data_IF_063873802001
#
_entry.id   IF_063873802001
#
_cell.length_a   1.000
_cell.length_b   1.000
_cell.length_c   1.000
_cell.angle_alpha   90.00
_cell.angle_beta   90.00
_cell.angle_gamma   90.00
#
_symmetry.space_group_name_H-M   'P 1'
#
loop_
_entity.id
_entity.type
_entity.pdbx_description
1 polymer ?
#
# COMPACT_ATOMS: atom_id res chain seq x y z
N UNK A 1 -54.92 -62.52 51.94
CA UNK A 1 -54.31 -60.99 51.57
C UNK A 1 -52.76 -61.68 50.50
N UNK A 2 -52.82 -61.35 49.58
CA UNK A 2 -51.50 -61.60 48.59
C UNK A 2 -50.26 -62.36 48.54
N UNK A 3 -50.46 -63.50 48.19
CA UNK A 3 -49.58 -63.64 46.93
C UNK A 3 -48.19 -64.07 46.90
N UNK A 4 -47.41 -65.51 46.43
CA UNK A 4 -46.45 -65.21 46.11
C UNK A 4 -45.50 -64.55 45.29
N UNK A 5 -44.43 -64.89 45.29
CA UNK A 5 -43.75 -65.79 43.74
C UNK A 5 -42.01 -65.17 43.85
N UNK A 6 -41.48 -66.26 43.71
CA UNK A 6 -40.37 -66.84 43.28
C UNK A 6 -39.32 -65.84 41.80
N UNK A 7 -38.06 -66.10 42.19
CA UNK A 7 -37.23 -67.27 41.90
C UNK A 7 -35.88 -66.88 41.52
N UNK A 8 -34.47 -67.28 41.61
CA UNK A 8 -33.38 -67.30 40.95
C UNK A 8 -32.58 -65.99 40.25
N UNK A 9 -31.35 -66.05 40.83
CA UNK A 9 -30.19 -66.44 40.09
C UNK A 9 -29.77 -65.12 39.26
N UNK A 10 -28.70 -65.03 39.14
CA UNK A 10 -27.15 -65.24 38.59
C UNK A 10 -25.87 -64.20 38.89
N UNK A 11 -24.48 -65.16 38.60
CA UNK A 11 -23.14 -64.42 38.59
C UNK A 11 -22.40 -63.66 37.90
N UNK A 12 -22.00 -62.39 38.83
CA UNK A 12 -20.77 -62.16 38.11
C UNK A 12 -19.17 -62.38 38.48
N UNK A 13 -18.30 -62.67 37.30
CA UNK A 13 -17.03 -62.78 37.50
C UNK A 13 -16.61 -61.49 37.75
N UNK A 14 -15.14 -60.84 38.20
CA UNK A 14 -14.48 -59.88 37.79
C UNK A 14 -13.29 -60.62 36.79
N UNK A 15 -12.98 -59.93 35.69
CA UNK A 15 -11.67 -60.56 34.76
C UNK A 15 -11.06 -59.14 34.22
N UNK A 16 -9.79 -59.19 34.00
CA UNK A 16 -8.98 -58.06 33.82
C UNK A 16 -9.36 -57.16 32.59
N UNK A 17 -8.73 -56.26 31.99
CA UNK A 17 -8.14 -55.26 30.89
C UNK A 17 -7.34 -54.62 31.36
N UNK A 18 -5.79 -54.57 30.58
CA UNK A 18 -4.45 -53.77 30.39
C UNK A 18 -4.87 -52.29 30.01
N UNK A 19 -4.25 -51.21 30.15
CA UNK A 19 -4.40 -49.67 29.70
C UNK A 19 -3.29 -49.53 28.83
N UNK A 20 -4.18 -49.18 27.81
CA UNK A 20 -3.17 -48.93 26.47
C UNK A 20 -2.80 -47.49 26.14
N UNK A 21 -1.68 -47.08 26.77
CA UNK A 21 -0.69 -45.72 25.82
C UNK A 21 -1.00 -45.64 24.71
N UNK A 22 -2.24 -44.89 23.92
CA UNK A 22 -2.00 -44.07 22.69
C UNK A 22 -1.31 -43.13 22.56
N UNK A 23 -0.21 -43.78 21.56
CA UNK A 23 0.69 -42.57 21.57
C UNK A 23 -0.44 -41.43 20.21
N UNK A 24 -0.58 -40.05 21.16
CA UNK A 24 -1.46 -39.56 20.06
C UNK A 24 -0.16 -38.69 18.83
N UNK A 25 -0.70 -39.22 18.31
CA UNK A 25 0.03 -38.78 16.51
C UNK A 25 -0.13 -37.13 16.78
N UNK A 26 0.53 -36.03 17.56
CA UNK A 26 0.23 -34.66 17.47
C UNK A 26 1.44 -34.26 15.98
N UNK A 27 0.14 -34.21 14.92
CA UNK A 27 0.64 -33.51 13.54
C UNK A 27 0.89 -32.10 14.36
N UNK A 28 2.30 -31.28 13.78
CA UNK A 28 2.43 -29.79 14.13
C UNK A 28 1.10 -29.31 13.06
N UNK A 29 0.27 -28.07 13.93
CA UNK A 29 -0.51 -27.55 13.23
C UNK A 29 -0.53 -27.29 11.94
N UNK A 30 -1.55 -27.63 10.88
CA UNK A 30 -1.57 -26.93 9.67
C UNK A 30 -1.42 -25.68 9.48
N UNK A 31 -0.03 -24.53 8.67
CA UNK A 31 -0.20 -23.34 9.27
C UNK A 31 -1.25 -22.77 8.55
N UNK A 32 -2.13 -21.42 9.29
CA UNK A 32 -3.48 -20.87 8.52
C UNK A 32 -2.94 -20.17 7.69
N UNK A 33 -3.12 -20.51 6.33
CA UNK A 33 -3.14 -19.55 5.01
C UNK A 33 -3.90 -18.41 5.06
N UNK A 34 -3.14 -16.88 5.47
CA UNK A 34 -3.96 -15.87 5.45
C UNK A 34 -3.95 -15.01 3.84
N UNK A 35 -4.93 -14.44 3.78
CA UNK A 35 -4.76 -13.85 2.24
C UNK A 35 -3.80 -12.46 2.57
N UNK A 36 -2.35 -12.68 1.67
CA UNK A 36 -1.69 -11.41 1.76
C UNK A 36 -2.04 -10.66 1.73
N UNK A 37 -1.23 -9.00 1.88
CA UNK A 37 -1.54 -8.23 1.93
C UNK A 37 -0.59 -7.31 0.24
N UNK A 38 -1.42 -6.57 -0.22
CA UNK A 38 -1.21 -6.08 -1.90
C UNK A 38 -0.43 -5.16 -1.42
N UNK A 39 0.80 -4.79 -1.49
CA UNK A 39 1.57 -3.47 -1.23
C UNK A 39 1.68 -3.12 -3.09
N UNK A 40 1.14 -2.13 -3.52
CA UNK A 40 1.55 -1.86 -4.70
C UNK A 40 2.78 -0.87 -4.53
N UNK A 41 3.98 -1.09 -5.53
CA UNK A 41 4.67 0.06 -5.45
C UNK A 41 4.83 0.56 -6.75
N UNK A 42 4.91 1.86 -6.97
CA UNK A 42 4.88 2.69 -7.99
C UNK A 42 6.19 3.16 -8.33
N UNK A 43 7.53 2.10 -8.92
CA UNK A 43 8.79 2.69 -9.05
C UNK A 43 9.37 2.33 -10.52
N UNK A 44 10.88 1.84 -10.71
CA UNK A 44 10.94 1.70 -12.18
C UNK A 44 11.21 0.22 -11.64
N UNK A 45 11.63 -0.62 -12.60
CA UNK A 45 12.72 -1.70 -12.46
C UNK A 45 13.91 -1.97 -12.25
N UNK A 46 14.55 -0.92 -11.83
CA UNK A 46 16.15 -1.06 -11.52
C UNK A 46 16.13 -1.31 -9.89
N UNK A 47 14.46 -1.33 -8.82
CA UNK A 47 14.46 -1.39 -7.93
C UNK A 47 13.49 -2.74 -7.62
N UNK A 48 14.40 -3.69 -7.27
CA UNK A 48 13.50 -5.05 -7.09
C UNK A 48 12.80 -4.91 -5.81
N UNK A 49 11.56 -4.21 -5.53
CA UNK A 49 10.81 -4.22 -4.06
C UNK A 49 10.20 -5.81 -3.79
N UNK A 50 10.35 -6.40 -4.28
CA UNK A 50 9.62 -8.08 -3.65
C UNK A 50 10.93 -8.62 -2.96
N UNK A 51 12.14 -8.46 -4.02
CA UNK A 51 13.21 -8.77 -2.92
C UNK A 51 13.30 -8.42 -1.53
N UNK A 52 13.23 -7.11 -1.53
CA UNK A 52 13.12 -6.15 -0.18
C UNK A 52 12.37 -6.69 0.80
N UNK A 53 11.19 -7.11 0.14
CA UNK A 53 9.37 -7.52 1.06
C UNK A 53 9.65 -9.15 1.14
N UNK A 54 10.41 -9.82 0.71
CA UNK A 54 10.72 -11.51 0.90
C UNK A 54 10.84 -11.38 2.26
N UNK A 55 9.64 -12.68 2.53
CA UNK A 55 9.54 -13.33 3.78
C UNK A 55 9.02 -12.31 4.62
N UNK A 56 8.92 -10.90 4.82
CA UNK A 56 8.19 -9.82 5.54
C UNK A 56 7.09 -10.14 5.59
N UNK A 57 6.37 -10.34 6.81
CA UNK A 57 5.01 -10.28 7.05
C UNK A 57 4.48 -9.36 8.20
N UNK A 58 3.22 -8.90 7.93
CA UNK A 58 2.58 -7.47 8.39
C UNK A 58 2.11 -8.20 9.71
N UNK A 59 2.00 -7.68 11.00
CA UNK A 59 2.05 -8.55 12.32
C UNK A 59 2.46 -9.66 12.31
N UNK A 60 3.42 -10.31 12.11
CA UNK A 60 4.18 -11.50 11.69
C UNK A 60 2.88 -12.54 11.21
N UNK A 61 1.99 -12.40 10.44
CA UNK A 61 0.82 -13.21 10.13
C UNK A 61 0.51 -13.02 8.65
N UNK A 62 0.46 -11.99 8.04
CA UNK A 62 -0.10 -11.54 6.91
C UNK A 62 1.21 -11.88 5.99
N UNK A 63 1.36 -12.45 4.71
CA UNK A 63 2.29 -11.89 3.74
C UNK A 63 1.99 -10.94 2.84
N UNK A 64 3.06 -10.10 2.50
CA UNK A 64 3.06 -9.35 2.12
C UNK A 64 3.42 -9.29 0.42
N UNK A 65 2.71 -9.41 -0.17
CA UNK A 65 2.96 -9.52 -2.02
C UNK A 65 2.65 -8.16 -2.39
N UNK A 66 3.78 -7.84 -2.79
CA UNK A 66 4.46 -7.07 -3.86
C UNK A 66 3.91 -7.04 -5.12
N UNK A 67 3.18 -6.06 -6.03
CA UNK A 67 3.08 -5.55 -7.14
C UNK A 67 3.70 -4.07 -7.18
N UNK A 68 4.75 -4.06 -8.32
CA UNK A 68 5.42 -3.43 -9.19
C UNK A 68 5.25 -3.01 -10.21
N UNK A 69 4.84 -1.82 -10.49
CA UNK A 69 5.20 -0.69 -11.79
C UNK A 69 5.20 0.23 -12.01
N UNK A 70 5.41 1.08 -13.01
CA UNK A 70 5.69 2.50 -13.24
C UNK A 70 3.92 3.42 -13.36
N UNK A 71 3.92 4.20 -13.32
CA UNK A 71 2.95 5.07 -13.29
C UNK A 71 1.76 4.99 -14.85
N UNK A 72 2.91 4.81 -15.88
CA UNK A 72 2.84 4.19 -17.14
C UNK A 72 2.00 3.16 -17.81
N UNK A 73 2.55 2.38 -16.76
CA UNK A 73 1.72 0.80 -16.92
C UNK A 73 0.34 0.64 -16.29
N UNK A 74 0.06 1.30 -15.21
CA UNK A 74 -0.94 1.33 -15.24
C UNK A 74 -2.63 2.04 -15.50
N UNK A 75 -3.70 1.48 -15.41
CA UNK A 75 -5.32 2.40 -15.18
C UNK A 75 -5.46 1.68 -13.67
N UNK A 76 -6.71 2.67 -13.38
CA UNK A 76 -7.72 2.44 -11.92
C UNK A 76 -8.77 2.79 -12.53
N UNK A 77 -9.98 1.97 -11.80
CA UNK A 77 -11.03 2.43 -11.31
C UNK A 77 -11.41 2.21 -9.55
N UNK A 78 -12.24 3.88 -9.46
CA UNK A 78 -12.44 3.84 -7.99
C UNK A 78 -13.66 3.85 -7.61
N UNK A 79 -14.39 2.96 -6.77
CA UNK A 79 -15.74 3.10 -6.56
C UNK A 79 -15.82 3.38 -5.30
N UNK A 80 -17.23 4.46 -4.45
CA UNK A 80 -17.48 4.49 -3.24
C UNK A 80 -17.44 3.47 -2.31
N UNK A 81 -17.75 2.76 -2.94
CA UNK A 81 -17.97 1.04 -1.70
C UNK A 81 -17.01 0.01 -1.84
N UNK A 82 -16.25 -0.01 -2.74
CA UNK A 82 -15.38 -1.31 -2.89
C UNK A 82 -14.09 -1.02 -3.16
N UNK A 83 -13.79 0.33 -2.90
CA UNK A 83 -12.42 0.63 -3.02
C UNK A 83 -11.71 0.96 -4.73
N UNK A 84 -10.26 1.06 -5.22
CA UNK A 84 -9.88 1.32 -6.16
C UNK A 84 -9.46 -0.32 -6.40
N UNK A 85 -10.10 -0.63 -7.55
CA UNK A 85 -9.08 -1.69 -8.66
C UNK A 85 -7.93 -1.22 -9.68
N UNK A 86 -6.86 -1.47 -9.29
CA UNK A 86 -5.80 -1.28 -10.31
C UNK A 86 -6.20 -2.15 -11.64
N UNK A 87 -5.52 -1.84 -12.79
CA UNK A 87 -4.96 -2.47 -13.32
C UNK A 87 -3.90 -2.42 -13.81
N UNK A 88 -2.63 -3.47 -14.04
CA UNK A 88 -1.38 -3.50 -14.51
C UNK A 88 -1.27 -4.05 -15.96
N UNK A 89 -0.56 -3.11 -16.75
CA UNK A 89 -0.15 -3.98 -17.85
C UNK A 89 1.28 -4.32 -17.38
N UNK A 90 1.16 -5.80 -18.14
CA UNK A 90 2.56 -6.54 -17.58
C UNK A 90 2.80 -7.07 -19.54
N UNK A 91 4.08 -6.64 -19.47
CA UNK A 91 4.42 -7.64 -21.50
C UNK A 91 4.65 -8.88 -20.76
N UNK A 92 4.63 -9.85 -21.19
CA UNK A 92 4.80 -11.51 -20.98
C UNK A 92 5.20 -12.29 -22.36
N UNK A 93 6.90 -12.21 -22.83
CA UNK A 93 7.17 -12.61 -24.35
C UNK A 93 6.12 -12.39 -25.65
N UNK A 94 6.16 -11.14 -25.25
CA UNK A 94 5.92 -9.57 -26.11
C UNK A 94 4.65 -9.75 -26.16
N UNK A 95 3.77 -10.32 -25.78
CA UNK A 95 2.05 -10.20 -25.39
C UNK A 95 1.90 -9.25 -23.90
N UNK A 96 1.09 -8.45 -24.30
CA UNK A 96 0.96 -7.07 -23.07
C UNK A 96 -0.58 -8.24 -22.34
N UNK A 97 -0.60 -8.29 -21.68
CA UNK A 97 -1.92 -8.82 -20.54
C UNK A 97 -1.76 -7.65 -19.81
N UNK A 98 -3.24 -7.92 -19.10
CA UNK A 98 -3.51 -6.55 -18.31
C UNK A 98 -4.10 -7.68 -17.25
N UNK A 99 -3.46 -7.28 -15.75
CA UNK A 99 -4.00 -7.63 -14.35
C UNK A 99 -4.53 -6.69 -14.20
N UNK A 100 -5.57 -7.35 -13.09
CA UNK A 100 -6.35 -6.56 -12.02
C UNK A 100 -6.39 -6.88 -10.84
N UNK A 101 -6.24 -6.18 -9.97
CA UNK A 101 -6.03 -6.27 -8.41
C UNK A 101 -6.32 -5.24 -7.51
N UNK A 102 -6.80 -5.26 -6.09
CA UNK A 102 -7.23 -4.31 -5.42
C UNK A 102 -5.97 -4.02 -4.30
N UNK A 103 -5.07 -3.15 -4.35
CA UNK A 103 -3.96 -3.10 -3.48
C UNK A 103 -4.51 -2.38 -2.16
N UNK A 104 -3.88 -3.11 -1.16
CA UNK A 104 -4.37 -2.97 0.88
C UNK A 104 -3.24 -1.31 0.44
N UNK A 105 -2.16 -0.91 0.19
CA UNK A 105 -1.18 0.22 0.77
C UNK A 105 -0.66 0.41 -0.66
N UNK A 106 -0.14 1.69 -0.92
CA UNK A 106 0.77 2.20 -2.01
C UNK A 106 1.73 2.79 -1.60
N UNK A 107 3.14 1.98 -2.66
CA UNK A 107 4.45 3.16 -1.86
C UNK A 107 4.69 3.84 -3.44
N UNK A 108 4.90 4.76 -3.75
CA UNK A 108 5.01 6.10 -4.91
C UNK A 108 6.45 6.21 -4.34
N UNK A 109 7.02 5.84 -5.67
CA UNK A 109 8.87 6.39 -5.98
C UNK A 109 9.14 7.25 -6.88
N UNK A 110 7.70 7.24 -8.08
CA UNK A 110 8.53 7.89 -9.33
C UNK A 110 7.21 9.47 -8.84
N UNK A 111 7.45 10.20 -9.83
CA UNK A 111 6.98 11.71 -9.52
C UNK A 111 6.33 12.01 -10.05
N UNK A 112 4.52 12.01 -9.75
CA UNK A 112 3.25 11.48 -10.19
C UNK A 112 2.89 13.31 -11.44
N UNK A 113 4.04 13.74 -11.57
CA UNK A 113 3.73 14.80 -12.48
C UNK A 113 5.00 15.53 -13.36
N UNK A 114 5.28 15.68 -14.50
CA UNK A 114 6.02 16.45 -15.08
C UNK A 114 5.51 17.03 -16.17
N UNK A 115 6.19 18.59 -16.62
CA UNK A 115 5.63 19.23 -17.71
C UNK A 115 5.99 18.76 -19.33
N UNK A 116 6.82 17.03 -19.00
CA UNK A 116 7.45 16.13 -20.19
C UNK A 116 5.84 16.05 -20.92
N UNK A 117 5.65 15.58 -22.37
CA UNK A 117 4.38 15.35 -23.19
C UNK A 117 4.08 13.76 -22.41
N UNK A 118 3.28 13.30 -21.90
CA UNK A 118 2.89 11.93 -21.19
C UNK A 118 2.94 11.51 -20.15
N UNK A 119 3.45 12.73 -19.15
CA UNK A 119 4.32 12.22 -17.62
C UNK A 119 2.86 13.26 -16.96
N UNK A 120 1.84 13.51 -16.84
CA UNK A 120 0.76 13.60 -15.80
C UNK A 120 0.01 12.21 -15.36
N UNK A 121 0.31 12.11 -14.39
CA UNK A 121 -0.30 11.25 -13.49
C UNK A 121 -0.83 11.45 -12.45
N UNK A 122 -1.31 12.75 -11.94
CA UNK A 122 -1.97 13.45 -11.06
C UNK A 122 -3.13 12.90 -11.12
N UNK A 123 -3.95 12.03 -12.16
CA UNK A 123 -4.99 11.33 -12.44
C UNK A 123 -5.23 10.33 -11.45
N UNK A 124 -4.15 9.44 -11.39
CA UNK A 124 -4.05 7.97 -10.91
C UNK A 124 -3.39 8.26 -9.35
N UNK A 125 -2.98 9.56 -9.22
CA UNK A 125 -3.20 9.99 -7.55
C UNK A 125 -4.49 10.24 -6.70
N UNK A 126 -4.92 11.04 -7.73
CA UNK A 126 -6.78 11.32 -7.40
C UNK A 126 -7.61 10.14 -7.67
N UNK A 127 -7.55 9.18 -8.19
CA UNK A 127 -8.35 7.75 -8.25
C UNK A 127 -7.87 6.88 -6.90
N UNK A 128 -6.64 6.44 -6.72
CA UNK A 128 -6.06 5.90 -5.98
C UNK A 128 -6.73 6.77 -4.35
N UNK A 129 -6.75 7.92 -3.82
CA UNK A 129 -7.04 8.34 -2.56
C UNK A 129 -8.09 8.66 -3.25
N UNK A 130 -9.18 8.71 -4.22
CA UNK A 130 -10.57 8.57 -4.31
C UNK A 130 -11.05 6.91 -3.85
N UNK A 131 -10.26 6.13 -4.17
CA UNK A 131 -10.55 4.27 -3.60
C UNK A 131 -9.81 4.25 -2.41
N UNK A 132 -9.34 5.56 -1.87
CA UNK A 132 -9.30 5.11 -0.21
C UNK A 132 -7.96 4.02 0.14
N UNK A 133 -7.15 4.58 -0.85
CA UNK A 133 -5.55 3.65 -0.45
C UNK A 133 -5.02 4.01 0.06
N UNK A 134 -4.37 3.59 1.37
CA UNK A 134 -3.42 3.96 1.92
C UNK A 134 -2.25 4.48 1.17
N UNK A 135 -1.62 5.25 1.69
CA UNK A 135 -0.06 5.85 0.92
C UNK A 135 1.07 6.20 1.87
N UNK A 136 2.79 5.87 0.86
CA UNK A 136 3.13 6.48 1.75
C UNK A 136 4.08 7.37 0.31
N UNK A 137 4.77 8.13 0.35
CA UNK A 137 4.12 9.19 1.50
C UNK A 137 2.90 9.29 1.05
N UNK A 138 1.94 10.09 2.00
CA UNK A 138 0.31 10.23 2.09
C UNK A 138 0.15 11.09 0.54
N UNK A 139 -1.06 10.36 -0.31
CA UNK A 139 -1.28 10.71 -1.35
C UNK A 139 -2.11 12.38 -1.47
N UNK A 140 -2.71 12.87 -0.33
CA UNK A 140 -2.49 14.23 0.24
C UNK A 140 -1.69 15.13 -0.57
N UNK A 141 -0.30 14.68 -0.09
CA UNK A 141 1.05 15.16 0.00
C UNK A 141 1.74 15.04 -1.20
N UNK A 142 1.58 14.14 -1.79
CA UNK A 142 1.93 13.44 -3.32
C UNK A 142 1.10 14.49 -4.35
N UNK A 143 -0.30 14.08 -4.18
CA UNK A 143 -0.81 15.79 -5.28
C UNK A 143 -0.34 17.33 -4.81
N UNK A 144 0.15 17.43 -3.38
CA UNK A 144 0.05 18.74 -3.32
C UNK A 144 1.46 18.83 -3.87
N UNK A 145 2.22 17.66 -3.84
CA UNK A 145 3.79 17.95 -4.20
C UNK A 145 3.95 17.92 -6.25
N UNK A 146 2.78 18.15 -6.32
CA UNK A 146 3.02 18.19 -8.28
C UNK A 146 3.48 19.92 -8.75
N UNK A 147 3.44 20.57 -7.96
CA UNK A 147 4.15 22.20 -8.02
C UNK A 147 4.95 22.35 -7.14
N UNK A 148 6.04 22.53 -8.10
CA UNK A 148 7.77 23.19 -6.78
C UNK A 148 7.42 24.67 -6.38
N UNK A 149 6.45 25.57 -6.89
CA UNK A 149 6.09 26.68 -6.29
C UNK A 149 5.10 26.72 -5.79
N UNK A 150 4.04 25.65 -5.30
CA UNK A 150 3.52 25.38 -4.80
C UNK A 150 4.21 24.90 -3.18
N UNK A 151 5.06 24.38 -3.45
CA UNK A 151 5.77 23.16 -2.32
C UNK A 151 6.64 24.76 -1.37
N UNK A 152 7.61 25.31 -2.35
CA UNK A 152 7.88 26.61 -2.05
C UNK A 152 7.47 27.55 -1.57
N UNK A 153 6.36 27.73 -1.39
CA UNK A 153 5.27 28.39 -0.92
C UNK A 153 5.22 28.05 0.80
N UNK A 154 5.17 26.93 1.21
CA UNK A 154 5.16 26.25 2.11
C UNK A 154 6.65 26.18 2.89
N UNK A 155 8.05 26.05 2.58
CA UNK A 155 9.13 26.59 2.96
C UNK A 155 8.84 28.19 3.30
N UNK A 156 8.62 29.15 2.42
CA UNK A 156 8.73 30.50 2.71
C UNK A 156 7.55 30.72 3.90
N UNK A 157 6.75 30.02 4.52
CA UNK A 157 5.90 30.21 5.79
C UNK A 157 6.69 29.64 6.96
N UNK A 158 7.88 28.28 6.99
CA UNK A 158 8.44 28.05 7.51
C UNK A 158 10.14 29.22 8.15
N UNK A 159 10.29 29.99 6.54
CA UNK A 159 11.06 30.79 6.84
C UNK A 159 10.58 31.93 7.79
N UNK A 160 9.77 32.93 7.23
CA UNK A 160 9.07 33.53 8.37
C UNK A 160 8.68 33.41 9.57
N UNK A 161 8.07 32.09 9.60
CA UNK A 161 8.24 31.44 11.30
C UNK A 161 9.55 31.06 12.28
N UNK A 162 10.54 30.99 11.87
CA UNK A 162 11.88 30.13 12.41
C UNK A 162 13.22 31.65 12.38
N UNK A 163 12.61 32.48 11.12
CA UNK A 163 13.67 33.30 11.06
C UNK A 163 14.68 32.55 10.03
N UNK A 164 15.70 33.60 9.15
CA UNK A 164 16.85 33.40 8.14
C UNK A 164 17.90 32.86 9.11
N UNK A 165 18.46 32.94 10.39
CA UNK A 165 19.12 32.53 11.20
C UNK A 165 19.07 30.47 11.05
N UNK A 166 17.53 30.00 11.69
CA UNK A 166 17.36 28.66 11.43
C UNK A 166 16.94 27.95 10.48
N UNK A 167 16.29 29.08 9.54
CA UNK A 167 15.82 28.43 7.80
C UNK A 167 16.60 29.27 6.87
N UNK A 168 17.59 29.05 6.45
CA UNK A 168 18.07 29.98 5.36
C UNK A 168 17.58 29.68 3.88
N UNK A 169 16.44 29.70 3.70
CA UNK A 169 15.95 29.76 2.49
C UNK A 169 16.13 30.78 1.32
N UNK A 170 16.94 30.18 -0.04
CA UNK A 170 17.18 30.76 -1.36
C UNK A 170 15.95 32.02 -1.82
N UNK A 171 16.54 32.92 -1.94
CA UNK A 171 15.89 34.46 -2.69
C UNK A 171 15.31 33.58 -3.78
N UNK A 172 14.28 33.48 -4.05
CA UNK A 172 13.30 33.29 -5.23
C UNK A 172 12.30 33.77 -5.48
N UNK A 173 11.70 34.42 -7.03
CA UNK A 173 10.28 35.35 -7.10
C UNK A 173 9.71 33.70 -7.84
N UNK A 174 8.80 34.14 -8.01
CA UNK A 174 7.49 33.69 -8.71
C UNK A 174 7.00 33.95 -9.86
N UNK A 175 6.81 33.87 -10.94
CA UNK A 175 5.84 34.73 -11.76
C UNK A 175 4.92 33.73 -12.54
N UNK A 176 3.58 34.25 -12.05
CA UNK A 176 2.78 33.28 -12.76
C UNK A 176 2.44 32.98 -14.35
N UNK A 177 3.14 33.94 -15.53
CA UNK A 177 3.76 33.74 -16.72
C UNK A 177 4.83 34.85 -16.55
N UNK A 178 5.36 34.96 -18.33
CA UNK A 178 6.28 35.04 -18.84
C UNK A 178 5.92 37.09 -18.83
N UNK A 179 4.78 37.58 -19.21
CA UNK A 179 4.61 38.72 -19.00
C UNK A 179 4.93 39.44 -17.77
N UNK A 180 4.78 39.21 -16.58
CA UNK A 180 5.11 39.76 -15.24
C UNK A 180 6.76 39.64 -15.07
N UNK A 181 7.21 39.00 -16.15
CA UNK A 181 9.13 39.16 -16.12
C UNK A 181 9.54 40.45 -16.74
N UNK A 182 9.13 40.86 -17.56
CA UNK A 182 9.43 41.99 -18.21
C UNK A 182 9.41 43.26 -17.45
N UNK A 183 8.36 43.43 -16.85
CA UNK A 183 8.06 44.66 -16.05
C UNK A 183 8.73 44.93 -14.62
N UNK A 184 9.83 43.50 -14.66
CA UNK A 184 10.32 44.16 -13.42
C UNK A 184 11.83 44.37 -13.72
N UNK A 185 12.61 43.46 -14.58
CA UNK A 185 13.58 44.17 -15.06
C UNK A 185 13.73 44.96 -15.89
N UNK A 186 12.79 45.90 -16.37
CA UNK A 186 12.53 47.05 -16.71
C UNK A 186 12.63 48.24 -15.54
N UNK A 187 12.74 47.63 -14.75
CA UNK A 187 12.19 48.79 -13.14
C UNK A 187 13.75 48.32 -12.33
N UNK A 188 14.61 47.34 -12.49
CA UNK A 188 16.00 47.51 -11.84
C UNK A 188 16.69 48.17 -12.08
N UNK A 189 17.19 49.08 -11.11
CA UNK A 189 17.97 50.30 -11.08
C UNK A 189 19.38 49.30 -12.13
N UNK A 190 19.71 49.92 -12.96
CA UNK A 190 20.91 49.66 -13.95
C UNK A 190 21.90 50.43 -13.41
N UNK A 191 22.67 49.63 -12.37
CA UNK A 191 24.18 50.24 -11.72
C UNK A 191 25.36 50.38 -12.94
#
# INVERSE_FOLDING_TARGET
MAQNVAAAAHAKSAAAAAEGASAGSSQPPKPVIRKPKILLVIDDQHTDWAKYFRGKKLNGEYEIRVEQAEFSEINLASYVNSGCMVDMQVNKGGTKVVRSFKPDFVLIRQHAYSMIPGEDFRNLVIGLHFGGVPSINSLFSIYNFCSKPWVFSQMIKLYHSLGPEKFPLNEQTFYPNHTQMDVLVSKRPQY
#
